data_IF_425606067353
#
_entry.id   IF_425606067353
#
_cell.length_a   1.000
_cell.length_b   1.000
_cell.length_c   1.000
_cell.angle_alpha   90.00
_cell.angle_beta   90.00
_cell.angle_gamma   90.00
#
_symmetry.space_group_name_H-M   'P 1'
#
loop_
_entity.id
_entity.type
_entity.pdbx_description
1 polymer ?
#
# COMPACT_ATOMS: atom_id res chain seq x y z
N UNK A 1 -13.18 -6.62 -16.92
CA UNK A 1 -12.41 -6.53 -15.57
C UNK A 1 -13.17 -7.03 -14.08
N UNK A 2 -12.07 -7.87 -13.54
CA UNK A 2 -13.28 -8.75 -12.57
C UNK A 2 -13.12 -8.07 -10.73
N UNK A 3 -13.76 -8.20 -10.79
CA UNK A 3 -14.24 -7.70 -9.12
C UNK A 3 -14.23 -8.86 -8.07
N UNK A 4 -14.07 -9.21 -6.93
CA UNK A 4 -14.39 -9.77 -6.30
C UNK A 4 -14.66 -9.67 -4.84
N UNK A 5 -15.80 -9.73 -4.54
CA UNK A 5 -16.68 -8.80 -3.02
C UNK A 5 -16.29 -10.15 -1.94
N UNK A 6 -15.41 -9.26 -0.71
CA UNK A 6 -15.11 -10.59 0.44
C UNK A 6 -17.09 -9.65 1.25
N UNK A 7 -17.01 -10.79 1.80
CA UNK A 7 -18.12 -10.74 3.27
C UNK A 7 -17.88 -9.41 4.29
N UNK A 8 -18.21 -8.64 4.45
CA UNK A 8 -17.96 -7.65 5.33
C UNK A 8 -17.28 -7.98 6.87
N UNK A 9 -15.86 -7.59 6.88
CA UNK A 9 -15.35 -7.99 8.22
C UNK A 9 -16.02 -6.92 9.64
N UNK A 10 -15.72 -7.44 10.74
CA UNK A 10 -16.21 -6.63 11.91
C UNK A 10 -15.14 -5.58 12.17
N UNK A 11 -15.22 -4.67 12.16
CA UNK A 11 -14.47 -3.91 12.96
C UNK A 11 -14.52 -3.17 14.16
N UNK A 12 -14.37 -3.78 15.50
CA UNK A 12 -14.80 -3.48 16.69
C UNK A 12 -14.35 -2.25 16.98
N UNK A 13 -13.46 -1.92 16.75
CA UNK A 13 -12.68 -0.40 17.20
C UNK A 13 -13.31 0.63 16.56
N UNK A 14 -13.49 1.93 17.11
CA UNK A 14 -13.93 3.16 16.57
C UNK A 14 -13.11 3.34 15.83
N UNK A 15 -13.23 3.62 14.26
CA UNK A 15 -12.45 4.37 13.60
C UNK A 15 -12.07 5.50 13.54
N UNK A 16 -10.96 5.61 13.94
CA UNK A 16 -10.30 6.81 13.88
C UNK A 16 -8.94 7.52 13.12
N UNK A 17 -8.40 6.93 12.37
CA UNK A 17 -8.02 6.56 11.20
C UNK A 17 -7.99 5.50 10.10
N UNK A 18 -7.80 5.76 9.05
CA UNK A 18 -7.87 4.94 7.86
C UNK A 18 -7.05 3.89 7.74
N UNK A 19 -5.54 4.52 7.93
CA UNK A 19 -4.05 3.93 7.83
C UNK A 19 -4.10 2.66 8.70
N UNK A 20 -5.02 2.50 9.69
CA UNK A 20 -5.01 1.43 10.55
C UNK A 20 -5.62 0.19 9.68
N UNK A 21 -6.03 0.25 8.61
CA UNK A 21 -6.91 -0.94 7.64
C UNK A 21 -5.47 -1.35 6.93
N UNK A 22 -4.76 -0.71 6.27
CA UNK A 22 -3.76 -1.12 5.13
C UNK A 22 -3.31 -2.53 5.62
N UNK A 23 -2.72 -2.36 6.86
CA UNK A 23 -1.74 -3.32 7.86
C UNK A 23 -2.41 -4.70 7.53
N UNK A 24 -3.87 -4.42 7.52
CA UNK A 24 -4.87 -6.29 7.80
C UNK A 24 -5.18 -6.41 6.64
N UNK A 25 -5.46 -5.24 6.15
CA UNK A 25 -5.58 -5.83 4.40
C UNK A 25 -4.55 -6.58 3.79
N UNK A 26 -3.50 -5.88 4.02
CA UNK A 26 -1.71 -6.71 3.38
C UNK A 26 -1.68 -7.83 4.13
N UNK A 27 -2.10 -8.37 5.27
CA UNK A 27 -2.12 -9.63 5.60
C UNK A 27 -2.86 -10.50 4.95
N UNK A 28 -4.39 -9.94 4.96
CA UNK A 28 -5.34 -10.95 4.15
C UNK A 28 -4.97 -11.20 3.02
N UNK A 29 -4.24 -10.39 2.04
CA UNK A 29 -3.79 -10.17 0.52
C UNK A 29 -2.81 -11.50 0.44
N UNK A 30 -1.80 -11.26 1.56
CA UNK A 30 -0.61 -12.53 1.87
C UNK A 30 -1.35 -14.17 1.82
N UNK A 31 -2.24 -14.04 2.84
CA UNK A 31 -2.92 -15.22 3.25
C UNK A 31 -3.85 -16.03 2.46
N UNK A 32 -4.35 -15.25 1.11
CA UNK A 32 -5.42 -15.21 0.06
C UNK A 32 -4.52 -15.76 -0.90
N UNK A 33 -3.01 -15.95 -0.65
CA UNK A 33 -2.21 -16.01 -1.60
C UNK A 33 -2.62 -15.22 -2.61
N UNK A 34 -2.72 -13.92 -2.70
CA UNK A 34 -3.29 -13.56 -4.08
C UNK A 34 -2.29 -12.62 -4.80
N UNK A 35 -2.27 -12.85 -6.22
CA UNK A 35 -1.57 -12.92 -7.59
C UNK A 35 -0.60 -11.53 -7.07
N UNK A 36 0.78 -11.25 -7.30
CA UNK A 36 1.33 -9.73 -7.54
C UNK A 36 0.48 -8.89 -7.82
N UNK A 37 -0.26 -9.28 -8.86
CA UNK A 37 -1.09 -8.41 -10.11
C UNK A 37 -2.29 -7.75 -9.46
N UNK A 38 -2.52 -8.48 -8.30
CA UNK A 38 -4.15 -8.47 -7.62
C UNK A 38 -4.31 -7.56 -6.92
N UNK A 39 -5.04 -5.93 -6.36
CA UNK A 39 -5.51 -5.23 -6.01
C UNK A 39 -6.33 -5.60 -4.87
N UNK A 40 -6.10 -4.72 -3.28
CA UNK A 40 -7.17 -4.95 -2.98
C UNK A 40 -7.36 -3.45 -1.91
N UNK A 41 -8.80 -3.54 -1.85
CA UNK A 41 -9.38 -1.72 -1.39
C UNK A 41 -10.38 -2.53 -0.87
N UNK A 42 -10.41 -1.59 0.83
CA UNK A 42 -11.31 -1.49 1.44
C UNK A 42 -12.48 -0.10 1.59
N UNK A 43 -13.46 -0.71 1.69
CA UNK A 43 -14.69 0.24 1.92
C UNK A 43 -15.01 0.32 3.35
N UNK A 44 -14.81 1.36 3.80
CA UNK A 44 -14.99 1.57 5.09
C UNK A 44 -16.27 2.37 5.85
N UNK A 45 -17.38 2.30 6.25
CA UNK A 45 -18.70 2.80 6.58
C UNK A 45 -18.56 4.18 7.24
N UNK A 46 -18.16 5.54 6.66
CA UNK A 46 -17.84 6.68 8.02
C UNK A 46 -19.02 7.57 7.63
N UNK A 47 -20.15 8.10 8.01
CA UNK A 47 -20.76 8.93 7.48
C UNK A 47 -20.82 10.25 6.80
N UNK A 48 -19.86 10.54 7.64
CA UNK A 48 -18.92 12.11 6.76
C UNK A 48 -18.68 11.75 5.65
N UNK A 49 -18.11 10.63 5.33
CA UNK A 49 -17.15 9.86 4.03
C UNK A 49 -15.84 10.48 3.80
N UNK A 50 -15.42 10.74 5.44
CA UNK A 50 -13.89 10.46 5.94
C UNK A 50 -13.87 10.76 7.64
N UNK A 51 -12.68 10.39 7.58
CA UNK A 51 -11.72 10.86 9.11
C UNK A 51 -10.55 10.85 9.04
N UNK A 52 -10.24 11.39 10.11
CA UNK A 52 -8.72 12.01 10.38
C UNK A 52 -8.72 12.96 9.21
N UNK A 53 -9.22 13.83 8.67
CA UNK A 53 -9.05 14.56 7.33
C UNK A 53 -9.02 13.93 6.09
N UNK A 54 -8.88 13.12 6.06
CA UNK A 54 -8.82 12.38 4.81
C UNK A 54 -10.02 10.97 4.54
N UNK A 55 -10.26 10.90 3.23
CA UNK A 55 -11.60 9.98 2.80
C UNK A 55 -11.03 8.93 2.34
N UNK A 56 -9.48 8.94 1.46
CA UNK A 56 -8.97 7.74 1.65
C UNK A 56 -7.72 7.77 1.62
N UNK A 57 -6.80 5.96 2.24
CA UNK A 57 -5.29 6.10 2.24
C UNK A 57 -4.98 5.56 1.35
N UNK A 58 -4.01 4.95 0.73
CA UNK A 58 -2.70 3.60 0.19
C UNK A 58 -1.28 4.30 0.02
N UNK A 59 -0.71 3.12 -0.13
CA UNK A 59 0.77 3.12 -0.22
C UNK A 59 0.81 3.37 -2.10
N UNK A 60 2.00 3.94 -2.16
CA UNK A 60 2.54 3.83 -3.50
C UNK A 60 3.83 3.23 -4.24
N UNK A 61 3.18 1.83 -4.16
CA UNK A 61 4.27 0.52 -4.66
C UNK A 61 5.00 0.69 -5.58
N UNK A 62 6.09 0.45 -5.81
CA UNK A 62 7.09 -0.42 -7.34
C UNK A 62 6.35 -1.09 -7.88
N UNK A 63 6.62 -1.53 -9.17
CA UNK A 63 5.98 -2.32 -10.68
C UNK A 63 6.95 -3.94 -10.52
N UNK A 64 7.34 -3.92 -9.38
CA UNK A 64 8.11 -5.59 -9.33
C UNK A 64 7.01 -6.63 -8.29
N UNK A 65 7.28 -7.30 -8.97
CA UNK A 65 6.47 -8.66 -8.10
C UNK A 65 6.35 -8.87 -6.28
N UNK A 66 7.42 -8.81 -6.33
CA UNK A 66 7.36 -8.57 -4.40
C UNK A 66 7.12 -7.39 -4.01
N UNK A 67 6.65 -6.34 -4.77
CA UNK A 67 6.15 -5.11 -3.79
C UNK A 67 4.37 -5.47 -3.97
N UNK A 68 4.16 -6.74 -4.30
CA UNK A 68 2.70 -6.95 -4.28
C UNK A 68 1.63 -6.97 -3.01
N UNK A 69 2.53 -7.00 -1.85
CA UNK A 69 1.75 -6.50 -0.37
C UNK A 69 1.35 -5.65 -0.47
N UNK A 70 1.92 -4.42 -0.45
CA UNK A 70 1.50 -2.98 -0.89
C UNK A 70 0.54 -2.43 -2.04
N UNK A 71 0.08 -3.34 -2.62
CA UNK A 71 -0.96 -2.51 -3.40
C UNK A 71 -2.06 -2.95 -2.79
N UNK A 72 -2.17 -2.22 -1.47
CA UNK A 72 -3.80 -1.96 -0.60
C UNK A 72 -3.87 -0.70 -0.58
N UNK A 73 -5.27 -0.62 -0.54
CA UNK A 73 -6.13 0.65 -0.47
C UNK A 73 -7.37 0.85 0.61
N UNK A 74 -7.70 1.73 1.51
CA UNK A 74 -8.87 1.99 1.99
C UNK A 74 -9.39 3.55 1.86
N UNK A 75 -10.79 3.14 1.23
CA UNK A 75 -11.84 4.25 1.25
C UNK A 75 -13.27 4.66 2.47
N UNK A 76 -13.22 5.34 2.81
CA UNK A 76 -14.41 6.14 3.69
C UNK A 76 -15.29 6.40 2.51
N UNK A 77 -16.26 5.67 3.11
CA UNK A 77 -17.95 4.83 2.38
C UNK A 77 -18.74 5.85 3.01
N UNK A 78 -18.78 7.29 2.61
CA UNK A 78 -19.92 8.09 3.29
C UNK A 78 -21.31 8.17 2.17
N UNK A 79 -22.29 8.92 2.87
CA UNK A 79 -23.45 9.24 2.08
C UNK A 79 -23.71 9.30 0.32
N UNK A 80 -22.62 9.88 -0.26
CA UNK A 80 -22.38 9.73 -1.87
C UNK A 80 -21.17 8.98 -2.26
N UNK A 81 -21.72 8.07 -2.93
CA UNK A 81 -21.43 6.91 -3.83
C UNK A 81 -20.74 7.28 -4.90
N UNK A 82 -20.93 8.71 -5.50
CA UNK A 82 -20.31 9.06 -6.17
C UNK A 82 -19.03 9.82 -6.09
N UNK A 83 -19.05 10.27 -4.98
CA UNK A 83 -17.98 10.64 -4.21
C UNK A 83 -16.91 9.40 -3.82
N UNK A 84 -17.40 8.82 -3.29
CA UNK A 84 -16.70 7.22 -2.77
C UNK A 84 -15.93 6.75 -4.02
N UNK A 85 -16.59 6.75 -5.35
CA UNK A 85 -16.25 6.05 -6.61
C UNK A 85 -15.12 7.15 -6.94
N UNK A 86 -14.84 8.43 -6.67
CA UNK A 86 -13.95 8.71 -7.04
C UNK A 86 -12.44 8.71 -6.40
N UNK A 87 -12.83 8.35 -5.01
CA UNK A 87 -11.81 8.17 -4.26
C UNK A 87 -11.10 7.22 -4.48
N UNK A 88 -12.32 5.72 -4.20
CA UNK A 88 -11.80 4.56 -4.72
C UNK A 88 -10.95 5.05 -6.28
N UNK A 89 -11.19 5.48 -6.86
CA UNK A 89 -10.24 5.91 -8.18
C UNK A 89 -8.88 6.40 -7.87
N UNK A 90 -8.98 7.36 -7.14
CA UNK A 90 -7.64 7.99 -6.53
C UNK A 90 -6.79 7.11 -5.37
N UNK A 91 -7.44 6.43 -4.75
CA UNK A 91 -6.78 5.03 -4.16
C UNK A 91 -6.32 4.11 -4.77
N UNK A 92 -7.10 3.98 -5.27
CA UNK A 92 -6.31 2.85 -6.52
C UNK A 92 -5.29 3.06 -7.61
N UNK A 93 -5.51 4.09 -7.62
CA UNK A 93 -3.99 4.78 -8.51
C UNK A 93 -2.84 5.34 -7.48
N UNK A 94 -3.28 5.28 -6.32
CA UNK A 94 -1.96 4.66 -5.48
C UNK A 94 -1.18 4.02 -5.43
N UNK A 95 -2.23 2.70 -5.30
CA UNK A 95 -1.68 1.61 -5.34
C UNK A 95 -0.83 1.20 -7.03
N UNK A 96 -0.85 1.93 -7.63
CA UNK A 96 -0.49 1.94 -9.50
C UNK A 96 0.43 2.65 -9.03
N UNK A 97 1.01 3.11 -8.11
CA UNK A 97 2.25 3.87 -8.33
C UNK A 97 2.20 5.78 -8.49
N UNK A 98 1.05 5.93 -8.56
CA UNK A 98 0.83 7.30 -9.07
C UNK A 98 1.19 8.05 -7.60
N UNK A 99 2.08 9.18 -7.62
CA UNK A 99 1.92 10.26 -6.60
C UNK A 99 1.00 11.09 -7.01
N UNK A 100 0.35 12.25 -5.99
CA UNK A 100 -0.31 13.43 -6.86
C UNK A 100 -0.04 14.00 -7.37
N UNK A 101 -1.36 14.89 -7.97
CA UNK A 101 -0.96 16.00 -9.28
C UNK A 101 -1.69 17.19 -8.10
N UNK A 102 -0.49 17.99 -8.83
CA UNK A 102 -0.23 19.97 -8.78
C UNK A 102 -1.26 20.45 -8.65
N UNK A 103 -2.39 20.89 -8.04
CA UNK A 103 -3.36 21.88 -8.94
C UNK A 103 -3.55 23.01 -8.25
N UNK A 104 -4.40 24.55 -8.24
CA UNK A 104 -3.75 25.51 -7.65
C UNK A 104 -5.25 25.73 -6.92
N UNK A 105 -5.89 25.02 -6.47
CA UNK A 105 -7.58 24.96 -5.59
C UNK A 105 -7.27 23.79 -4.45
N UNK A 106 -6.14 23.50 -3.88
CA UNK A 106 -6.10 22.02 -3.21
C UNK A 106 -4.59 21.90 -2.97
N UNK A 107 -4.58 21.96 -2.13
CA UNK A 107 -2.98 21.06 -1.33
C UNK A 107 -2.68 19.40 -1.40
N UNK A 108 -2.03 19.63 -2.66
CA UNK A 108 -1.53 17.41 -2.07
C UNK A 108 -0.05 17.75 -2.11
N UNK A 109 0.06 16.29 -1.00
CA UNK A 109 1.24 15.95 -0.35
C UNK A 109 2.17 15.38 -1.44
N UNK A 110 3.35 16.03 -2.09
CA UNK A 110 4.22 14.78 -2.37
C UNK A 110 3.66 14.43 -3.74
N UNK A 111 3.20 16.36 -4.95
CA UNK A 111 3.23 16.20 -5.95
C UNK A 111 4.04 15.85 -7.16
N UNK A 112 3.77 14.87 -7.88
CA UNK A 112 4.64 14.44 -9.04
C UNK A 112 5.17 15.26 -9.65
N UNK A 113 6.78 16.02 -9.50
CA UNK A 113 7.12 17.24 -10.31
C UNK A 113 7.33 16.80 -12.33
N UNK A 114 7.05 15.37 -12.15
CA UNK A 114 7.26 14.87 -14.01
C UNK A 114 5.99 14.94 -14.33
N UNK A 115 4.65 15.47 -13.74
CA UNK A 115 3.24 15.61 -14.66
C UNK A 115 3.74 17.14 -15.24
N UNK A 116 2.94 16.94 -16.94
CA UNK A 116 2.92 17.67 -17.38
C UNK A 116 2.79 19.03 -18.10
N UNK A 117 1.53 19.02 -17.19
CA UNK A 117 0.28 19.77 -17.42
C UNK A 117 0.48 20.60 -16.37
N UNK A 118 0.02 22.36 -16.99
CA UNK A 118 0.10 23.33 -15.41
C UNK A 118 -0.81 23.32 -14.88
N UNK A 119 -1.30 23.71 -13.59
CA UNK A 119 -2.13 23.26 -12.74
C UNK A 119 -3.05 22.35 -12.68
N UNK A 120 -2.40 21.20 -12.68
CA UNK A 120 -3.01 19.37 -12.77
C UNK A 120 -4.09 19.61 -13.86
N UNK A 121 -4.36 20.28 -14.91
CA UNK A 121 -5.33 20.19 -15.97
C UNK A 121 -4.81 18.89 -16.94
N UNK A 122 -5.57 18.16 -17.31
CA UNK A 122 -5.44 16.68 -18.33
C UNK A 122 -4.77 16.68 -19.10
N UNK A 123 -4.57 18.27 -19.67
CA UNK A 123 -3.95 18.47 -21.28
C UNK A 123 -4.51 17.92 -22.78
N UNK A 124 -5.11 16.42 -22.61
CA UNK A 124 -5.68 16.08 -23.99
C UNK A 124 -7.41 15.97 -23.65
N UNK A 125 -8.06 16.02 -24.90
CA UNK A 125 -9.28 15.71 -24.59
C UNK A 125 -9.68 14.42 -24.23
N UNK A 126 -10.54 13.78 -23.50
CA UNK A 126 -10.60 12.44 -23.09
C UNK A 126 -12.17 12.55 -22.95
N UNK A 127 -12.41 10.91 -23.97
CA UNK A 127 -14.12 10.48 -24.21
C UNK A 127 -13.92 9.63 -23.59
N UNK A 128 -15.16 9.91 -22.57
CA UNK A 128 -15.87 8.57 -21.88
C UNK A 128 -16.44 7.06 -22.38
N UNK A 129 -16.20 6.36 -22.51
CA UNK A 129 -16.86 5.26 -23.19
C UNK A 129 -17.92 4.65 -22.77
N UNK A 130 -18.15 4.75 -21.62
CA UNK A 130 -20.06 4.25 -20.70
C UNK A 130 -20.53 5.60 -21.03
N UNK A 131 -19.91 7.07 -20.71
CA UNK A 131 -20.73 7.89 -20.61
C UNK A 131 -21.40 8.42 -21.74
N UNK A 132 -20.09 8.10 -22.90
CA UNK A 132 -20.35 9.23 -24.16
C UNK A 132 -20.06 10.52 -24.46
N UNK A 133 -19.52 11.08 -23.13
CA UNK A 133 -18.91 12.62 -22.69
C UNK A 133 -17.76 12.90 -23.55
N UNK A 134 -17.73 13.79 -23.89
CA UNK A 134 -16.34 14.70 -24.22
C UNK A 134 -15.74 15.53 -23.15
N UNK A 135 -14.39 15.13 -22.20
CA UNK A 135 -13.92 15.43 -21.36
C UNK A 135 -12.52 17.19 -21.43
N UNK A 136 -13.29 18.19 -21.95
CA UNK A 136 -12.51 19.05 -21.92
C UNK A 136 -10.80 19.17 -21.17
N UNK A 137 -9.70 19.30 -22.00
CA UNK A 137 -8.34 19.26 -21.20
C UNK A 137 -8.42 20.19 -20.74
N UNK A 138 -8.68 21.99 -20.57
CA UNK A 138 -8.93 22.87 -20.04
C UNK A 138 -9.86 23.49 -18.91
N UNK A 139 -11.02 22.48 -18.80
CA UNK A 139 -12.05 22.47 -17.26
C UNK A 139 -11.63 21.33 -16.82
N UNK A 140 -10.85 20.54 -16.64
CA UNK A 140 -10.91 19.21 -15.88
C UNK A 140 -9.53 18.91 -15.83
N UNK A 141 -9.19 18.45 -14.53
CA UNK A 141 -8.23 18.03 -13.95
C UNK A 141 -7.73 16.46 -13.49
N UNK A 142 -6.50 16.21 -13.64
CA UNK A 142 -6.22 14.64 -13.56
C UNK A 142 -7.14 14.42 -11.67
N UNK A 143 -7.38 13.08 -11.74
CA UNK A 143 -8.18 12.18 -11.11
C UNK A 143 -7.19 12.14 -9.67
N UNK A 144 -5.52 12.55 -10.11
CA UNK A 144 -4.77 12.02 -8.36
C UNK A 144 -4.58 13.31 -8.12
N UNK A 145 -5.25 14.48 -8.96
CA UNK A 145 -5.04 15.85 -8.12
C UNK A 145 -6.49 15.99 -7.34
N UNK A 146 -6.30 17.13 -6.04
CA UNK A 146 -7.66 17.22 -5.60
C UNK A 146 -9.06 18.12 -6.09
N UNK A 147 -8.25 18.41 -7.15
CA UNK A 147 -9.25 19.41 -7.78
C UNK A 147 -10.39 18.85 -9.17
N UNK A 148 -11.56 19.56 -9.40
CA UNK A 148 -12.75 19.18 -9.38
C UNK A 148 -12.74 20.19 -10.70
N UNK A 149 -13.84 19.46 -11.67
CA UNK A 149 -14.18 18.24 -12.43
C UNK A 149 -13.14 17.68 -11.95
N UNK A 150 -12.32 15.94 -11.77
CA UNK A 150 -11.69 15.10 -12.06
C UNK A 150 -12.14 14.11 -13.62
N UNK A 151 -10.97 14.09 -13.86
CA UNK A 151 -10.67 13.16 -14.87
C UNK A 151 -9.18 12.77 -15.67
N UNK A 152 -9.30 11.46 -16.30
CA UNK A 152 -7.77 11.10 -16.65
C UNK A 152 -7.17 11.88 -17.47
N UNK A 153 -5.93 12.22 -17.24
CA UNK A 153 -4.79 12.57 -17.89
C UNK A 153 -4.28 11.66 -19.05
N UNK A 154 -3.58 12.14 -19.97
CA UNK A 154 -3.11 10.87 -21.10
C UNK A 154 -1.53 11.34 -20.40
N UNK A 155 -1.49 11.58 -19.09
CA UNK A 155 -0.50 10.82 -18.54
C UNK A 155 -0.50 10.23 -17.63
N UNK A 156 -1.20 10.42 -16.80
CA UNK A 156 -1.86 8.93 -16.01
C UNK A 156 -2.26 7.85 -16.31
N UNK A 157 -3.30 8.11 -17.56
CA UNK A 157 -3.75 6.99 -18.66
C UNK A 157 -2.25 6.11 -19.24
N UNK A 158 -1.39 7.33 -19.60
CA UNK A 158 0.03 6.23 -19.98
C UNK A 158 0.85 5.68 -19.00
N UNK A 159 0.38 5.77 -17.50
CA UNK A 159 1.24 5.30 -16.41
C UNK A 159 0.35 3.62 -15.97
N UNK A 160 -1.03 4.50 -15.99
CA UNK A 160 -1.70 3.07 -15.38
C UNK A 160 -1.77 1.92 -16.78
N UNK A 161 -1.66 2.25 -18.22
CA UNK A 161 -1.68 1.62 -18.62
C UNK A 161 -0.29 0.57 -19.18
N UNK A 162 0.72 1.54 -18.92
CA UNK A 162 2.15 0.43 -18.70
C UNK A 162 1.81 -0.28 -17.65
N UNK A 163 1.33 0.52 -16.40
CA UNK A 163 1.85 -0.50 -15.09
C UNK A 163 0.50 -1.52 -15.52
N UNK A 164 -0.19 -2.02 -15.89
CA UNK A 164 -1.14 -3.05 -16.54
C UNK A 164 -0.46 -4.02 -17.35
N UNK A 165 0.17 -3.31 -18.43
CA UNK A 165 0.77 -4.28 -18.79
C UNK A 165 1.51 -5.11 -18.85
N UNK A 166 2.53 -4.81 -17.80
CA UNK A 166 3.47 -5.00 -16.89
C UNK A 166 3.17 -6.40 -15.89
N UNK A 167 1.83 -5.72 -15.10
CA UNK A 167 1.51 -6.46 -14.10
C UNK A 167 1.05 -7.81 -15.03
N UNK A 168 -0.13 -7.49 -16.04
CA UNK A 168 -0.43 -8.96 -16.38
C UNK A 168 0.61 -9.71 -17.68
N UNK A 169 1.76 -9.00 -18.07
CA UNK A 169 2.54 -9.91 -18.39
C UNK A 169 2.82 -11.32 -17.32
N UNK A 170 2.82 -11.07 -16.26
CA UNK A 170 2.96 -12.29 -15.22
C UNK A 170 2.27 -13.29 -15.78
N UNK A 171 0.90 -13.18 -15.76
CA UNK A 171 -0.15 -14.18 -16.17
C UNK A 171 0.16 -15.45 -17.55
N UNK A 172 1.18 -14.58 -17.91
CA UNK A 172 1.69 -15.77 -19.19
C UNK A 172 2.67 -16.18 -18.53
N UNK A 173 3.61 -15.75 -18.00
CA UNK A 173 4.83 -15.73 -17.47
C UNK A 173 4.81 -17.28 -16.52
N UNK A 174 4.16 -16.84 -16.18
CA UNK A 174 4.26 -18.11 -14.54
C UNK A 174 3.56 -19.47 -14.89
N UNK A 175 3.39 -19.63 -15.83
CA UNK A 175 2.99 -20.80 -16.67
C UNK A 175 4.41 -21.80 -17.17
N UNK A 176 5.15 -20.68 -17.20
CA UNK A 176 6.91 -21.71 -17.84
C UNK A 176 7.63 -21.70 -16.48
N UNK A 177 7.51 -20.87 -15.30
CA UNK A 177 8.20 -21.00 -14.18
C UNK A 177 8.07 -21.77 -13.54
N UNK A 178 6.60 -21.76 -12.69
CA UNK A 178 5.63 -22.77 -11.74
C UNK A 178 6.21 -21.98 -10.99
N UNK A 179 6.75 -20.40 -10.79
CA UNK A 179 6.83 -19.24 -9.68
C UNK A 179 6.59 -18.10 -10.24
N UNK A 180 4.47 -18.17 -9.88
CA UNK A 180 4.03 -16.74 -9.91
C UNK A 180 4.74 -15.73 -8.62
N UNK A 181 5.10 -16.03 -7.70
CA UNK A 181 5.77 -15.04 -6.93
C UNK A 181 7.26 -14.64 -6.79
N UNK A 182 7.56 -15.50 -7.60
CA UNK A 182 9.26 -14.71 -8.17
C UNK A 182 10.07 -15.18 -6.27
N UNK A 183 11.02 -14.57 -6.83
CA UNK A 183 11.92 -14.46 -5.50
C UNK A 183 11.49 -13.81 -3.94
N UNK A 184 10.49 -13.97 -3.87
CA UNK A 184 9.53 -13.58 -2.54
C UNK A 184 10.53 -14.48 -1.51
N UNK A 185 10.43 -13.54 -0.34
CA UNK A 185 10.87 -13.69 1.14
C UNK A 185 10.19 -13.39 2.30
N UNK A 186 9.63 -13.91 2.73
CA UNK A 186 9.50 -13.54 4.40
C UNK A 186 10.06 -12.41 4.49
N UNK A 187 9.11 -11.37 5.03
CA UNK A 187 8.77 -9.83 5.40
C UNK A 187 8.85 -9.97 6.59
N UNK A 188 9.23 -8.87 7.60
CA UNK A 188 8.30 -8.93 8.74
C UNK A 188 7.97 -7.25 8.65
N UNK A 189 6.66 -6.96 8.93
CA UNK A 189 6.09 -5.85 8.89
C UNK A 189 5.68 -5.14 10.22
N UNK A 190 5.46 -4.18 9.93
CA UNK A 190 4.60 -3.40 11.05
C UNK A 190 3.79 -1.62 10.13
N UNK A 191 2.81 -1.71 10.41
CA UNK A 191 2.28 -0.42 10.27
C UNK A 191 2.16 0.51 11.66
N UNK A 192 2.52 1.68 11.33
CA UNK A 192 2.52 2.63 12.95
C UNK A 192 1.56 4.07 12.21
N UNK A 193 0.23 4.30 12.83
CA UNK A 193 -0.58 5.18 12.71
C UNK A 193 -0.36 6.74 13.40
N UNK A 194 -0.49 7.66 13.23
CA UNK A 194 -0.56 8.74 13.77
C UNK A 194 -1.34 8.81 15.39
N UNK A 195 -2.19 8.10 15.37
CA UNK A 195 -3.00 7.68 16.46
C UNK A 195 -2.19 6.67 17.44
N UNK A 196 -0.84 6.46 16.70
CA UNK A 196 0.43 5.18 17.67
C UNK A 196 -0.38 4.02 17.82
N UNK A 197 -1.64 3.56 16.93
CA UNK A 197 -2.15 1.80 16.88
C UNK A 197 -0.43 1.73 15.85
N UNK A 198 -0.72 0.39 16.45
CA UNK A 198 0.15 -0.48 15.79
C UNK A 198 -0.40 -2.13 15.24
N UNK A 199 -0.31 -2.66 13.97
CA UNK A 199 -0.32 -3.67 13.69
C UNK A 199 0.83 -4.64 13.16
N UNK A 200 1.09 -5.24 13.11
CA UNK A 200 2.24 -6.21 13.34
C UNK A 200 1.98 -7.44 12.21
N UNK A 201 2.42 -7.98 11.28
CA UNK A 201 2.30 -9.12 10.57
C UNK A 201 4.01 -9.63 9.97
N UNK A 202 3.74 -11.10 9.60
CA UNK A 202 4.62 -11.27 8.44
C UNK A 202 3.64 -11.80 7.11
N UNK A 203 4.24 -11.46 6.30
CA UNK A 203 3.99 -11.08 4.52
C UNK A 203 5.33 -11.96 3.76
N UNK A 204 5.02 -11.95 2.69
CA UNK A 204 5.99 -12.19 1.09
C UNK A 204 6.18 -11.22 0.26
N UNK A 205 7.39 -11.15 0.10
CA UNK A 205 7.58 -10.40 -1.35
C UNK A 205 9.23 -9.83 -1.13
N UNK A 206 9.50 -8.54 -1.63
CA UNK A 206 10.89 -8.34 -1.71
C UNK A 206 11.16 -6.76 -1.26
N UNK A 207 12.10 -6.22 -0.96
CA UNK A 207 12.50 -4.97 -0.99
C UNK A 207 12.04 -4.26 -1.94
N UNK A 208 11.15 -2.63 -2.43
CA UNK A 208 11.59 -2.31 -3.09
C UNK A 208 13.31 -1.68 -4.20
N UNK A 209 13.59 -2.26 -5.03
CA UNK A 209 14.83 -2.02 -5.94
C UNK A 209 15.26 -0.85 -5.34
N UNK A 210 15.16 0.39 -5.38
CA UNK A 210 15.65 1.76 -4.77
C UNK A 210 15.70 1.57 -2.91
N UNK A 211 15.32 0.83 -2.59
CA UNK A 211 15.43 0.25 -0.90
C UNK A 211 16.98 0.16 -0.44
N UNK A 212 17.78 1.52 0.39
CA UNK A 212 18.68 0.92 1.07
C UNK A 212 18.52 1.07 2.71
N UNK A 213 18.03 -0.34 3.13
CA UNK A 213 18.04 -0.70 3.93
C UNK A 213 19.34 -1.05 5.40
N UNK A 214 20.12 -0.55 4.28
CA UNK A 214 21.76 -0.82 4.75
C UNK A 214 22.60 0.74 4.96
N UNK A 215 21.66 1.89 4.83
CA UNK A 215 22.34 2.97 4.87
C UNK A 215 22.89 3.91 5.45
N UNK A 216 23.88 4.97 5.18
CA UNK A 216 24.84 5.29 5.94
C UNK A 216 24.81 5.42 7.56
N UNK A 217 23.46 5.58 8.21
CA UNK A 217 23.31 5.37 9.74
C UNK A 217 21.72 4.37 9.28
N UNK A 218 21.61 3.61 10.62
CA UNK A 218 20.46 2.51 11.22
C UNK A 218 19.62 3.61 11.65
N UNK A 219 19.02 4.47 11.19
CA UNK A 219 17.85 5.14 12.37
C UNK A 219 16.99 4.06 12.43
N UNK A 220 16.76 3.03 11.84
CA UNK A 220 15.37 2.50 12.24
C UNK A 220 15.74 0.74 12.13
N UNK A 221 15.52 0.12 13.07
CA UNK A 221 15.76 -1.55 12.85
C UNK A 221 14.61 -2.35 14.09
N UNK A 222 14.72 -3.31 13.38
CA UNK A 222 14.24 -4.26 14.45
C UNK A 222 14.64 -5.75 14.97
N UNK A 223 14.94 -5.48 16.25
CA UNK A 223 15.38 -6.65 17.29
C UNK A 223 13.88 -7.89 17.39
N UNK A 224 14.83 -8.94 17.43
CA UNK A 224 14.03 -10.51 17.50
C UNK A 224 15.09 -11.19 18.49
N UNK A 225 14.05 -10.84 20.17
CA UNK A 225 14.92 -11.56 21.13
C UNK A 225 14.23 -13.08 21.60
N UNK A 226 14.77 -13.62 22.15
CA UNK A 226 14.18 -15.09 22.59
C UNK A 226 14.77 -15.37 24.34
N UNK A 227 14.46 -15.48 25.29
CA UNK A 227 14.71 -15.84 26.53
C UNK A 227 15.81 -14.99 27.17
N UNK A 228 15.46 -13.40 26.40
CA UNK A 228 16.75 -12.79 26.58
C UNK A 228 17.79 -12.68 26.12
N UNK A 229 17.92 -13.34 25.06
CA UNK A 229 19.13 -12.96 24.02
C UNK A 229 18.39 -12.63 22.68
N UNK A 230 19.27 -11.62 22.43
CA UNK A 230 19.56 -11.15 20.89
C UNK A 230 19.49 -11.95 19.90
N UNK A 231 18.47 -12.50 19.13
CA UNK A 231 18.13 -13.63 17.91
C UNK A 231 18.47 -12.65 16.84
N UNK A 232 18.45 -11.87 16.62
CA UNK A 232 18.64 -11.22 15.38
C UNK A 232 18.85 -9.70 15.11
N UNK A 233 19.02 -8.92 14.69
CA UNK A 233 18.94 -6.95 14.53
C UNK A 233 18.55 -6.87 12.88
N UNK A 234 17.35 -6.67 12.63
CA UNK A 234 16.72 -6.53 11.15
C UNK A 234 16.62 -5.03 10.81
N UNK A 235 17.58 -4.90 9.88
CA UNK A 235 17.22 -3.30 9.02
C UNK A 235 15.79 -3.08 8.55
N UNK A 236 15.48 -1.95 8.15
CA UNK A 236 14.51 -1.69 8.08
C UNK A 236 14.38 -0.56 7.09
N UNK A 237 13.23 -0.93 6.03
CA UNK A 237 12.78 0.35 5.07
C UNK A 237 11.57 0.90 5.61
N UNK A 238 11.46 2.20 6.13
CA UNK A 238 10.52 2.94 6.16
C UNK A 238 9.88 3.87 4.93
N UNK A 239 8.39 3.21 4.86
CA UNK A 239 7.95 3.76 4.09
C UNK A 239 6.19 4.71 4.51
N UNK A 240 6.05 5.97 3.79
CA UNK A 240 4.86 6.61 4.58
C UNK A 240 3.54 6.22 3.58
N UNK A 241 2.68 6.48 4.09
CA UNK A 241 1.12 6.54 3.30
C UNK A 241 1.52 7.65 2.56
N UNK A 242 0.38 7.94 1.43
CA UNK A 242 0.42 8.96 0.78
C UNK A 242 0.22 10.34 1.08
N UNK A 243 -0.71 9.94 2.08
CA UNK A 243 -1.06 11.13 2.99
C UNK A 243 -0.12 11.30 4.20
N UNK A 244 0.63 10.78 4.35
CA UNK A 244 1.94 10.77 5.74
C UNK A 244 1.14 10.16 6.89
N UNK A 245 -0.03 9.55 7.46
CA UNK A 245 -0.66 9.65 8.16
C UNK A 245 -0.08 8.06 8.78
N UNK A 246 0.72 7.43 8.67
CA UNK A 246 1.37 6.02 8.28
C UNK A 246 2.24 5.62 7.91
N UNK A 247 3.16 5.45 8.77
CA UNK A 247 4.28 4.82 8.36
C UNK A 247 3.83 3.58 8.63
N UNK A 248 4.59 2.98 7.14
CA UNK A 248 4.80 1.39 6.62
C UNK A 248 6.18 0.86 6.54
N UNK A 249 6.69 0.42 7.51
CA UNK A 249 8.03 -0.74 8.18
C UNK A 249 8.33 -1.83 7.96
N UNK A 250 9.31 -2.68 6.62
CA UNK A 250 9.49 -3.83 6.69
C UNK A 250 10.64 -4.01 6.72
N UNK A 251 11.03 -5.25 7.07
CA UNK A 251 12.34 -5.49 7.34
C UNK A 251 12.06 -7.33 6.38
N UNK A 252 13.62 -7.58 5.82
CA UNK A 252 13.62 -8.93 5.78
C UNK A 252 13.92 -9.96 6.58
N UNK A 253 12.78 -11.03 6.80
CA UNK A 253 13.27 -11.89 7.78
C UNK A 253 13.90 -12.92 7.69
N UNK A 254 14.59 -13.71 8.01
CA UNK A 254 15.33 -14.82 7.87
C UNK A 254 14.49 -15.96 8.05
N UNK A 255 14.37 -16.63 7.10
CA UNK A 255 13.50 -17.98 7.01
C UNK A 255 13.88 -18.68 8.20
N UNK A 256 15.07 -18.90 8.93
CA UNK A 256 14.63 -19.97 10.40
C UNK A 256 13.65 -18.92 11.07
N UNK A 257 13.32 -17.77 10.72
CA UNK A 257 12.37 -17.04 11.60
C UNK A 257 10.91 -16.43 11.16
N UNK A 258 10.43 -17.34 10.05
CA UNK A 258 8.90 -16.85 9.15
C UNK A 258 7.95 -17.49 10.12
N UNK A 259 8.21 -18.54 11.07
CA UNK A 259 7.15 -18.67 11.57
C UNK A 259 7.38 -18.12 13.20
N UNK A 260 8.93 -17.37 13.64
CA UNK A 260 9.10 -16.51 14.76
C UNK A 260 9.36 -17.30 15.56
N UNK A 261 9.59 -18.76 15.59
CA UNK A 261 9.91 -19.68 16.60
C UNK A 261 11.00 -19.76 17.12
N UNK A 262 10.90 -19.42 18.55
CA UNK A 262 12.18 -19.25 20.03
C UNK A 262 12.47 -17.56 20.26
N UNK A 263 11.08 -16.62 19.25
CA UNK A 263 11.37 -15.42 19.16
C UNK A 263 10.23 -14.94 20.28
N UNK A 264 10.71 -14.70 21.26
CA UNK A 264 9.40 -14.22 23.16
C UNK A 264 9.16 -12.53 22.90
N UNK A 265 9.95 -11.80 22.14
CA UNK A 265 9.81 -10.14 22.12
C UNK A 265 10.55 -9.73 20.86
N UNK A 266 10.01 -8.58 20.12
CA UNK A 266 10.09 -8.04 19.40
C UNK A 266 10.41 -6.83 19.61
N UNK A 267 11.64 -5.93 19.33
CA UNK A 267 11.87 -4.57 19.76
C UNK A 267 12.04 -3.66 18.55
N UNK A 268 11.22 -2.55 18.06
CA UNK A 268 11.93 -1.62 17.25
C UNK A 268 12.60 -0.26 18.01
N UNK A 269 13.11 0.25 17.38
CA UNK A 269 14.13 0.94 17.53
C UNK A 269 13.88 2.23 16.21
N UNK A 270 14.30 3.20 17.09
CA UNK A 270 13.74 4.12 16.20
C UNK A 270 15.23 5.23 15.80
N UNK A 271 15.02 6.18 14.88
CA UNK A 271 16.65 7.55 15.26
C UNK A 271 17.13 8.30 16.23
N UNK A 272 16.13 8.04 16.82
CA UNK A 272 16.51 8.38 18.60
C UNK A 272 16.92 7.51 19.35
N UNK A 273 17.34 6.58 19.24
CA UNK A 273 17.37 5.14 19.55
C UNK A 273 16.43 4.80 20.91
N UNK A 274 15.42 5.04 20.29
CA UNK A 274 14.39 4.29 21.32
C UNK A 274 13.52 3.45 21.39
N UNK A 275 13.20 2.29 22.11
CA UNK A 275 12.64 1.05 21.75
C UNK A 275 11.28 0.70 22.63
N UNK A 276 10.80 0.54 21.85
CA UNK A 276 9.43 -0.13 22.02
C UNK A 276 9.40 -2.02 21.55
N UNK A 277 8.76 -2.64 23.12
CA UNK A 277 8.53 -3.94 22.86
C UNK A 277 7.24 -4.05 22.79
N UNK A 278 7.16 -5.35 22.24
CA UNK A 278 6.18 -6.24 21.50
C UNK A 278 5.52 -7.54 21.76
N UNK A 279 5.12 -8.17 22.46
CA UNK A 279 5.47 -9.76 22.31
C UNK A 279 5.13 -10.27 20.70
N UNK A 280 6.07 -11.60 20.59
CA UNK A 280 6.02 -11.99 19.59
C UNK A 280 4.51 -12.40 18.90
N UNK A 281 3.59 -13.11 19.99
CA UNK A 281 2.65 -13.26 19.65
C UNK A 281 1.68 -12.52 19.49
N UNK A 282 2.05 -11.21 19.24
CA UNK A 282 0.80 -10.14 18.97
C UNK A 282 1.27 -9.91 16.91
N UNK A 283 2.43 -10.57 16.47
CA UNK A 283 2.66 -10.77 15.27
C UNK A 283 1.69 -11.81 14.47
N UNK A 284 0.73 -11.41 13.63
CA UNK A 284 0.23 -12.02 12.78
C UNK A 284 1.17 -12.91 11.96
N UNK A 285 1.21 -14.08 11.95
CA UNK A 285 1.83 -14.98 10.93
C UNK A 285 1.05 -15.60 9.94
N UNK A 286 1.72 -15.21 8.48
CA UNK A 286 1.08 -15.13 7.31
C UNK A 286 0.96 -17.03 7.04
N UNK A 287 -0.51 -17.36 6.54
CA UNK A 287 -1.11 -18.83 6.38
C UNK A 287 0.05 -19.21 5.45
N UNK A 288 0.58 -18.28 4.56
CA UNK A 288 1.57 -19.41 3.34
C UNK A 288 2.71 -19.52 3.75
N UNK A 289 3.62 -20.61 3.30
CA UNK A 289 4.64 -21.41 4.00
C UNK A 289 5.56 -20.91 3.17
N UNK A 290 6.94 -20.78 2.93
CA UNK A 290 8.16 -20.43 1.80
C UNK A 290 8.28 -22.20 1.81
N UNK A 291 8.10 -23.48 2.60
CA UNK A 291 8.16 -24.75 2.09
C UNK A 291 7.37 -25.23 1.36
N UNK A 292 5.94 -25.01 1.64
CA UNK A 292 5.01 -25.69 0.79
C UNK A 292 5.17 -25.60 -0.58
N UNK A 293 6.18 -25.18 -1.14
CA UNK A 293 6.05 -25.11 -2.93
C UNK A 293 7.71 -25.32 -3.50
N UNK A 294 8.76 -26.39 -2.49
CA UNK A 294 9.98 -26.87 -3.29
C UNK A 294 9.54 -28.26 -3.57
#
# INVERSE_FOLDING_TARGET
LKWELHEPELWENPMVGLGGVLGPLAALRDNELAFPNVYYHALFPIPQGGVAGVAGVALVPGDGKGEGDARVSVTALGNSVSSAAGVVVHEVGHTQGMNHVKCPFADAASPDPAYPYENGYTGQWGFGIISHQLYSPSNHFDYMSYCNPAWMSTWSWNKTFTRAVKLTSWDYLDEETQDPWGADKPLLHYSLTNTGDEFWWVGHGTLPETADPYGSEYPHHIELHGQGQLLAALPTVVRYSNDYSTAWVVAELPMEYERLEGVDQIIRVDDDNRAWAVPAHRVQLSERSSMAWK
#
